data_IF_279413359755
#
_entry.id   IF_279413359755
#
_cell.length_a   1.000
_cell.length_b   1.000
_cell.length_c   1.000
_cell.angle_alpha   90.00
_cell.angle_beta   90.00
_cell.angle_gamma   90.00
#
_symmetry.space_group_name_H-M   'P 1'
#
loop_
_entity.id
_entity.type
_entity.pdbx_description
1 polymer ?
#
# COMPACT_ATOMS: atom_id res chain seq x y z
N UNK A 1 34.57 13.11 -18.36
CA UNK A 1 33.11 13.60 -18.86
C UNK A 1 32.38 12.41 -19.22
N UNK A 2 31.85 12.44 -18.60
CA UNK A 2 30.42 10.90 -18.21
C UNK A 2 29.49 11.39 -19.51
N UNK A 3 29.58 10.44 -20.39
CA UNK A 3 29.20 10.36 -21.73
C UNK A 3 27.75 10.18 -22.37
N UNK A 4 26.76 9.41 -21.32
CA UNK A 4 25.77 9.16 -21.22
C UNK A 4 24.26 9.83 -20.62
N UNK A 5 24.35 10.32 -19.52
CA UNK A 5 23.45 11.12 -18.91
C UNK A 5 22.77 10.09 -17.80
N UNK A 6 23.30 9.05 -17.56
CA UNK A 6 23.07 7.63 -17.04
C UNK A 6 23.04 7.68 -15.69
N UNK A 7 21.86 8.11 -14.48
CA UNK A 7 22.57 8.19 -13.34
C UNK A 7 21.22 7.60 -12.28
N UNK A 8 22.49 6.75 -11.37
CA UNK A 8 21.63 6.30 -10.60
C UNK A 8 20.52 6.72 -10.10
N UNK A 9 19.15 5.38 -10.05
CA UNK A 9 17.78 5.82 -9.35
C UNK A 9 17.80 5.09 -8.11
N UNK A 10 18.31 5.78 -7.03
CA UNK A 10 18.16 5.31 -5.77
C UNK A 10 16.61 5.12 -5.52
N UNK A 11 16.76 3.63 -4.61
CA UNK A 11 15.65 2.80 -4.07
C UNK A 11 14.40 4.36 -3.10
N UNK A 12 13.57 4.60 -3.59
CA UNK A 12 12.63 5.39 -2.81
C UNK A 12 12.31 5.12 -1.42
N UNK A 13 12.65 5.62 -0.77
CA UNK A 13 12.14 5.42 1.29
C UNK A 13 11.07 4.66 1.00
N UNK A 14 10.94 3.92 1.89
CA UNK A 14 9.45 3.13 2.29
C UNK A 14 9.25 3.92 3.18
N UNK A 15 7.61 4.55 3.03
CA UNK A 15 7.00 5.53 3.71
C UNK A 15 6.03 4.55 4.57
N UNK A 16 6.12 4.56 5.84
CA UNK A 16 5.02 3.40 6.23
C UNK A 16 3.48 4.32 6.53
N UNK A 17 2.93 4.49 5.71
CA UNK A 17 1.47 4.57 5.51
C UNK A 17 0.58 4.74 6.38
N UNK A 18 0.66 3.48 7.28
CA UNK A 18 -0.10 3.44 8.70
C UNK A 18 0.39 3.41 10.20
N UNK A 19 0.30 3.97 10.81
CA UNK A 19 0.04 4.29 12.72
C UNK A 19 -0.46 2.96 12.98
N UNK A 20 0.74 2.09 13.31
CA UNK A 20 0.10 0.73 13.42
C UNK A 20 0.33 1.02 15.14
N UNK A 21 1.16 1.82 15.79
CA UNK A 21 1.53 2.11 16.95
C UNK A 21 0.54 3.21 18.09
N UNK A 22 -0.80 2.63 17.34
CA UNK A 22 -2.17 3.86 18.23
C UNK A 22 -2.66 3.52 19.22
N UNK A 23 -2.74 4.21 20.14
CA UNK A 23 -3.23 3.93 22.00
C UNK A 23 -4.96 3.52 21.37
N UNK A 24 -5.23 3.99 20.37
CA UNK A 24 -6.99 3.51 20.22
C UNK A 24 -7.35 2.03 20.18
N UNK A 25 -8.48 1.67 20.13
CA UNK A 25 -9.14 0.70 20.61
C UNK A 25 -8.91 -0.21 19.04
N UNK A 26 -8.32 -1.67 19.24
CA UNK A 26 -8.18 -2.23 17.95
C UNK A 26 -9.47 -2.93 17.49
N UNK A 27 -9.95 -3.01 15.97
CA UNK A 27 -11.16 -3.41 15.72
C UNK A 27 -10.76 -5.30 16.12
N UNK A 28 -11.94 -5.93 16.43
CA UNK A 28 -11.78 -7.52 16.06
C UNK A 28 -11.71 -8.26 14.90
N UNK A 29 -10.35 -9.13 15.03
CA UNK A 29 -10.49 -9.69 13.98
C UNK A 29 -11.22 -10.76 13.77
N UNK A 30 -12.53 -10.32 12.95
CA UNK A 30 -13.50 -11.62 12.76
C UNK A 30 -13.45 -12.95 11.55
N UNK A 31 -12.37 -12.72 11.00
CA UNK A 31 -11.84 -13.79 10.11
C UNK A 31 -11.33 -14.72 10.84
N UNK A 32 -10.27 -14.45 11.41
CA UNK A 32 -9.00 -15.20 11.92
C UNK A 32 -8.46 -15.96 10.58
N UNK A 33 -8.29 -14.96 9.49
CA UNK A 33 -7.26 -15.72 8.67
C UNK A 33 -8.15 -17.19 7.81
N UNK A 34 -9.50 -17.41 8.60
CA UNK A 34 -10.38 -18.66 8.04
C UNK A 34 -11.27 -18.20 7.03
N UNK A 35 -10.51 -18.42 5.41
CA UNK A 35 -11.28 -18.38 4.21
C UNK A 35 -11.93 -19.54 3.93
N UNK A 36 -12.06 -20.36 4.47
CA UNK A 36 -12.67 -21.76 3.71
C UNK A 36 -14.65 -21.56 4.86
N UNK A 37 -15.43 -21.80 3.86
CA UNK A 37 -16.54 -20.77 4.06
C UNK A 37 -17.79 -22.67 3.45
N UNK A 38 -18.47 -22.56 4.16
CA UNK A 38 -19.62 -23.96 3.51
C UNK A 38 -20.78 -22.83 2.48
N UNK A 39 -20.92 -21.89 2.39
CA UNK A 39 -21.78 -20.91 1.36
C UNK A 39 -21.10 -20.06 0.78
N UNK A 40 -21.88 -20.17 -0.22
CA UNK A 40 -20.89 -18.62 -1.42
C UNK A 40 -21.57 -16.87 -0.39
N UNK A 41 -21.21 -16.32 -0.93
CA UNK A 41 -21.03 -14.39 -0.34
C UNK A 41 -21.08 -14.22 1.35
N UNK A 42 -20.26 -15.10 1.84
CA UNK A 42 -20.38 -15.19 3.59
C UNK A 42 -19.51 -14.32 3.88
N UNK A 43 -18.29 -14.27 3.23
CA UNK A 43 -16.67 -13.07 3.16
C UNK A 43 -16.44 -12.37 1.67
N UNK A 44 -16.35 -11.64 2.05
CA UNK A 44 -15.62 -10.26 1.08
C UNK A 44 -14.22 -9.98 1.46
N UNK A 45 -13.16 -9.87 0.39
CA UNK A 45 -11.72 -9.81 0.38
C UNK A 45 -11.80 -8.79 -0.73
N UNK A 46 -10.64 -7.61 -0.72
CA UNK A 46 -10.50 -6.85 -1.63
C UNK A 46 -9.53 -5.93 -1.33
N UNK A 47 -8.78 -5.67 -2.39
CA UNK A 47 -7.17 -4.32 -2.41
C UNK A 47 -8.07 -3.42 -2.69
N UNK A 48 -7.23 -2.45 -2.32
CA UNK A 48 -7.07 -1.07 -3.06
C UNK A 48 -5.94 -0.54 -3.63
N UNK A 49 -5.34 -1.08 -5.18
CA UNK A 49 -4.68 -0.41 -5.99
C UNK A 49 -4.43 1.28 -6.62
N UNK A 50 -3.85 1.57 -6.01
CA UNK A 50 -3.49 3.43 -6.87
C UNK A 50 -3.35 3.57 -8.24
N UNK A 51 -3.79 3.85 -8.86
CA UNK A 51 -3.68 3.75 -10.80
C UNK A 51 -3.21 5.58 -10.20
N UNK A 52 -1.85 5.67 -10.38
CA UNK A 52 -1.47 7.10 -11.21
C UNK A 52 -2.11 7.97 -12.16
N UNK A 53 -1.72 8.82 -12.46
CA UNK A 53 -2.43 9.65 -13.86
C UNK A 53 -1.61 10.78 -13.83
N UNK A 54 -1.85 11.35 -14.99
CA UNK A 54 -0.52 12.35 -15.47
C UNK A 54 -1.31 13.63 -14.84
N UNK A 55 -2.15 13.90 -14.43
CA UNK A 55 -3.11 14.90 -14.40
C UNK A 55 -3.27 15.49 -12.97
N UNK A 56 -2.44 14.51 -12.16
CA UNK A 56 -2.46 14.93 -10.34
C UNK A 56 -0.92 14.89 -10.03
N UNK A 57 -0.39 16.15 -9.48
CA UNK A 57 0.76 16.55 -9.18
C UNK A 57 1.02 15.93 -7.92
N UNK A 58 1.76 14.76 -7.74
CA UNK A 58 2.79 14.08 -6.99
C UNK A 58 4.10 14.24 -7.35
N UNK A 59 4.86 15.29 -7.67
CA UNK A 59 5.79 15.82 -7.32
C UNK A 59 6.52 15.91 -6.15
N UNK A 60 6.57 14.29 -5.60
CA UNK A 60 7.29 14.27 -3.86
C UNK A 60 9.05 14.50 -3.82
N UNK A 61 9.11 16.21 -4.21
CA UNK A 61 10.50 16.35 -4.33
C UNK A 61 11.10 15.81 -3.29
N UNK A 62 12.40 15.30 -2.83
CA UNK A 62 12.92 14.44 -1.78
C UNK A 62 13.03 15.14 -0.40
#
# INVERSE_FOLDING_TARGET
MPQHGIRAKGKRKFVVTTDSAHRLPVAPDLVQRRFTLTAPNVLWSGDITYIATDEGGCTWSP
#
